data_IF_635098251086
#
_entry.id   IF_635098251086
#
_cell.length_a   1.000
_cell.length_b   1.000
_cell.length_c   1.000
_cell.angle_alpha   90.00
_cell.angle_beta   90.00
_cell.angle_gamma   90.00
#
_symmetry.space_group_name_H-M   'P 1'
#
loop_
_entity.id
_entity.type
_entity.pdbx_description
1 polymer ?
#
# COMPACT_ATOMS: atom_id res chain seq x y z
N UNK A 1 -8.13 2.46 -22.19
CA UNK A 1 -7.25 1.10 -21.03
C UNK A 1 -6.02 0.98 -21.42
N UNK A 2 -5.96 0.32 -22.92
CA UNK A 2 -4.51 0.31 -23.61
C UNK A 2 -3.65 0.95 -23.72
N UNK A 3 -3.73 2.21 -23.62
CA UNK A 3 -3.09 3.53 -24.03
C UNK A 3 -2.33 3.31 -22.56
N UNK A 4 -2.83 3.16 -21.55
CA UNK A 4 -2.54 3.62 -20.00
C UNK A 4 -1.74 2.46 -19.51
N UNK A 5 -1.58 1.33 -20.37
CA UNK A 5 -0.89 0.29 -19.97
C UNK A 5 0.44 0.27 -20.97
N UNK A 6 0.69 1.26 -21.68
CA UNK A 6 2.25 0.70 -22.99
C UNK A 6 1.16 0.52 -24.03
N UNK A 7 0.19 0.39 -24.43
CA UNK A 7 -0.88 0.70 -26.07
C UNK A 7 -0.25 -1.79 -26.46
N UNK A 8 -0.08 -0.85 -27.74
CA UNK A 8 0.17 -2.21 -28.77
C UNK A 8 1.78 -2.53 -28.00
N UNK A 9 2.57 -2.00 -27.53
CA UNK A 9 3.77 -2.46 -27.30
C UNK A 9 3.85 -3.38 -26.09
N UNK A 10 3.12 -3.03 -24.86
CA UNK A 10 2.77 -3.84 -23.93
C UNK A 10 2.26 -5.23 -24.35
N UNK A 11 1.19 -5.11 -24.92
CA UNK A 11 0.68 -6.36 -25.73
C UNK A 11 1.60 -7.33 -26.66
N UNK A 12 2.61 -6.36 -26.83
CA UNK A 12 3.59 -7.33 -27.81
C UNK A 12 4.66 -8.58 -26.61
N UNK A 13 4.97 -7.02 -25.57
CA UNK A 13 5.77 -8.06 -25.09
C UNK A 13 5.44 -8.71 -23.89
N UNK A 14 4.17 -8.48 -23.67
CA UNK A 14 3.61 -9.61 -22.85
C UNK A 14 3.40 -10.56 -23.83
N UNK A 15 2.73 -11.10 -24.85
CA UNK A 15 2.48 -11.77 -25.12
C UNK A 15 4.04 -12.76 -25.66
N UNK A 16 5.15 -12.38 -26.24
CA UNK A 16 6.53 -12.63 -26.57
C UNK A 16 6.86 -13.21 -25.14
N UNK A 17 6.58 -12.43 -24.09
CA UNK A 17 7.05 -13.38 -22.11
C UNK A 17 6.69 -14.61 -22.14
N UNK A 18 5.01 -14.98 -22.70
CA UNK A 18 4.25 -15.52 -22.24
C UNK A 18 3.89 -16.69 -23.62
N UNK A 19 4.38 -16.69 -24.35
CA UNK A 19 3.37 -17.45 -25.94
C UNK A 19 3.44 -18.66 -25.40
N UNK A 20 4.47 -19.10 -25.07
CA UNK A 20 5.17 -20.48 -24.56
C UNK A 20 3.75 -21.28 -23.62
N UNK A 21 3.56 -20.70 -22.15
CA UNK A 21 2.57 -21.26 -21.79
C UNK A 21 1.15 -21.76 -22.50
N UNK A 22 1.12 -22.94 -21.63
CA UNK A 22 -0.11 -24.04 -22.29
C UNK A 22 -1.45 -22.80 -22.80
N UNK A 23 -1.92 -22.02 -22.11
CA UNK A 23 -3.05 -21.50 -22.89
C UNK A 23 -2.47 -20.62 -24.50
N UNK A 24 -1.66 -20.65 -24.70
CA UNK A 24 -1.23 -19.91 -25.83
C UNK A 24 -1.13 -21.28 -26.78
N UNK A 25 0.04 -22.20 -26.15
CA UNK A 25 0.45 -23.31 -26.82
C UNK A 25 -0.82 -24.40 -27.56
N UNK A 26 -1.76 -24.62 -26.89
CA UNK A 26 -2.13 -25.49 -27.06
C UNK A 26 -3.12 -24.91 -27.47
N UNK A 27 -3.89 -23.50 -28.29
CA UNK A 27 -4.72 -22.92 -29.55
C UNK A 27 -3.99 -22.87 -30.26
N UNK A 28 -2.85 -22.60 -30.80
CA UNK A 28 -2.06 -22.46 -32.19
C UNK A 28 -2.34 -20.93 -32.28
N UNK A 29 -2.59 -19.88 -30.81
CA UNK A 29 -2.63 -18.86 -31.47
C UNK A 29 -1.45 -18.03 -31.18
N UNK A 30 -0.80 -17.03 -32.20
CA UNK A 30 0.68 -16.88 -32.90
C UNK A 30 0.95 -15.10 -32.43
N UNK A 31 -0.56 -14.45 -32.11
CA UNK A 31 -0.74 -12.94 -32.56
C UNK A 31 -0.63 -12.21 -30.99
N UNK A 32 -0.27 -11.37 -30.65
CA UNK A 32 -0.26 -10.60 -29.59
C UNK A 32 -1.72 -10.14 -29.19
N UNK A 33 -2.40 -10.22 -29.70
CA UNK A 33 -4.22 -10.09 -29.77
C UNK A 33 -4.68 -11.03 -28.90
N UNK A 34 -4.12 -12.74 -29.03
CA UNK A 34 -4.99 -14.02 -28.09
C UNK A 34 -3.99 -13.21 -26.56
N UNK A 35 -3.88 -12.49 -26.64
CA UNK A 35 -3.31 -12.21 -24.64
C UNK A 35 -5.03 -11.17 -24.58
N UNK A 36 -5.48 -10.47 -24.90
CA UNK A 36 -6.39 -10.01 -24.88
C UNK A 36 -7.90 -11.05 -24.73
N UNK A 37 -7.38 -11.77 -25.64
CA UNK A 37 -8.89 -13.20 -25.68
C UNK A 37 -8.21 -13.56 -24.45
N UNK A 38 -7.39 -14.15 -24.35
CA UNK A 38 -6.60 -14.97 -22.58
C UNK A 38 -7.45 -14.09 -21.17
N UNK A 39 -7.29 -12.61 -21.73
CA UNK A 39 -7.41 -11.62 -20.35
C UNK A 39 -9.44 -11.63 -20.30
N UNK A 40 -10.02 -11.65 -21.26
CA UNK A 40 -11.52 -11.67 -21.67
C UNK A 40 -11.75 -13.40 -21.27
N UNK A 41 -10.95 -14.14 -21.42
CA UNK A 41 -11.68 -15.41 -21.17
C UNK A 41 -11.36 -15.87 -19.45
N UNK A 42 -10.51 -15.60 -19.11
CA UNK A 42 -10.05 -15.32 -17.53
C UNK A 42 -10.99 -14.25 -16.66
N UNK A 43 -11.10 -13.31 -17.05
CA UNK A 43 -12.41 -12.21 -16.40
C UNK A 43 -13.46 -13.27 -16.86
N UNK A 44 -14.01 -13.35 -17.37
CA UNK A 44 -15.43 -14.88 -17.85
C UNK A 44 -15.29 -15.64 -16.69
N UNK A 45 -14.05 -16.75 -16.47
CA UNK A 45 -13.64 -17.22 -15.68
C UNK A 45 -14.14 -17.00 -14.26
N UNK A 46 -13.37 -15.95 -14.28
CA UNK A 46 -13.28 -14.96 -13.04
C UNK A 46 -14.78 -15.02 -11.93
N UNK A 47 -15.49 -14.48 -12.88
CA UNK A 47 -16.73 -13.86 -13.16
C UNK A 47 -17.55 -14.99 -12.74
N UNK A 48 -17.77 -16.07 -12.84
CA UNK A 48 -18.18 -17.33 -13.24
C UNK A 48 -18.49 -17.86 -11.84
N UNK A 49 -17.01 -18.08 -10.98
CA UNK A 49 -15.96 -18.68 -9.90
C UNK A 49 -17.00 -18.04 -9.09
N UNK A 50 -16.89 -16.30 -9.04
CA UNK A 50 -17.31 -15.26 -8.23
C UNK A 50 -18.92 -15.76 -7.86
N UNK A 51 -19.89 -15.65 -9.21
CA UNK A 51 -21.30 -16.21 -9.21
C UNK A 51 -21.84 -17.06 -8.26
N UNK A 52 -20.93 -18.56 -8.62
CA UNK A 52 -21.17 -19.59 -7.82
C UNK A 52 -20.68 -19.90 -6.41
N UNK A 53 -19.71 -19.01 -5.94
CA UNK A 53 -19.47 -19.04 -4.35
C UNK A 53 -20.49 -18.49 -3.27
N UNK A 54 -20.83 -19.02 -2.79
CA UNK A 54 -21.82 -18.12 -1.63
C UNK A 54 -21.04 -17.94 -0.68
N UNK A 55 -20.39 -16.88 -0.87
CA UNK A 55 -19.73 -16.19 -0.29
C UNK A 55 -20.17 -14.52 -0.13
N UNK A 56 -20.28 -14.13 1.48
CA UNK A 56 -20.98 -13.08 0.99
C UNK A 56 -19.74 -11.90 0.44
N UNK A 57 -19.80 -11.73 -0.99
CA UNK A 57 -18.81 -10.87 -1.58
C UNK A 57 -19.18 -9.56 -2.29
N UNK A 58 -18.37 -8.66 -2.72
CA UNK A 58 -18.35 -7.86 -3.37
C UNK A 58 -17.69 -7.82 -4.62
N UNK A 59 -18.17 -7.59 -6.11
CA UNK A 59 -17.08 -7.23 -6.84
C UNK A 59 -17.14 -5.67 -7.41
N UNK A 60 -16.44 -5.08 -7.01
CA UNK A 60 -15.82 -3.78 -7.69
C UNK A 60 -15.38 -3.53 -9.27
N UNK A 61 -15.61 -3.18 -10.29
CA UNK A 61 -15.08 -2.84 -11.52
C UNK A 61 -14.26 -1.43 -11.22
N UNK A 62 -12.89 -1.43 -11.29
CA UNK A 62 -12.19 -0.08 -10.81
C UNK A 62 -11.41 0.35 -12.35
N UNK A 63 -12.17 0.06 -13.37
CA UNK A 63 -11.66 0.19 -14.59
C UNK A 63 -11.94 1.97 -14.71
N UNK A 64 -13.17 2.87 -14.41
CA UNK A 64 -13.04 3.87 -14.68
C UNK A 64 -12.29 4.73 -13.75
N UNK A 65 -11.53 4.48 -12.64
CA UNK A 65 -10.79 5.39 -12.02
C UNK A 65 -11.50 5.94 -10.90
N UNK A 66 -12.75 5.87 -10.61
CA UNK A 66 -13.55 6.90 -9.52
C UNK A 66 -13.57 5.70 -8.24
N UNK A 67 -12.41 6.31 -7.73
CA UNK A 67 -12.45 5.59 -6.18
C UNK A 67 -13.46 6.18 -5.29
N UNK A 68 -13.87 6.95 -5.55
CA UNK A 68 -15.37 7.83 -4.52
C UNK A 68 -16.38 6.87 -4.56
N UNK A 69 -16.66 6.73 -5.83
CA UNK A 69 -17.47 5.32 -5.99
C UNK A 69 -17.34 4.14 -5.26
N UNK A 70 -16.44 3.97 -5.90
CA UNK A 70 -15.52 2.23 -5.26
C UNK A 70 -15.69 2.33 -3.27
N UNK A 71 -15.11 3.47 -2.92
CA UNK A 71 -15.70 3.28 -1.72
C UNK A 71 -16.69 3.70 -1.17
N UNK A 72 -17.39 3.97 -1.66
CA UNK A 72 -18.62 4.43 -1.15
C UNK A 72 -19.95 3.12 -1.38
N UNK A 73 -19.34 1.73 -2.36
CA UNK A 73 -20.34 1.01 -2.75
C UNK A 73 -19.74 0.04 -1.36
N UNK A 74 -18.39 -0.02 -0.46
CA UNK A 74 -17.54 -1.09 0.01
C UNK A 74 -18.84 -0.33 1.35
N UNK A 75 -18.55 0.56 1.76
CA UNK A 75 -19.09 0.99 2.95
C UNK A 75 -20.69 0.63 2.86
N UNK A 76 -21.63 0.43 1.98
CA UNK A 76 -22.91 0.14 2.01
C UNK A 76 -23.03 -1.15 1.98
N UNK A 77 -22.40 -1.97 1.32
CA UNK A 77 -22.44 -3.22 1.43
C UNK A 77 -21.94 -4.16 2.35
N UNK A 78 -21.05 -3.60 3.12
CA UNK A 78 -20.48 -3.91 4.27
C UNK A 78 -21.21 -3.13 5.84
N UNK A 79 -22.15 -2.53 5.68
CA UNK A 79 -22.89 -1.40 6.37
C UNK A 79 -21.65 -0.91 7.30
N UNK A 80 -20.58 0.06 6.88
CA UNK A 80 -19.59 0.28 7.50
C UNK A 80 -19.64 1.72 7.50
N UNK A 81 -19.49 2.67 8.32
CA UNK A 81 -18.99 4.41 8.53
C UNK A 81 -17.52 4.70 8.13
N UNK A 82 -17.90 5.67 7.09
CA UNK A 82 -16.08 6.17 6.95
C UNK A 82 -16.01 6.84 8.34
N UNK A 83 -14.28 6.78 8.88
CA UNK A 83 -14.37 7.63 9.89
C UNK A 83 -12.75 8.24 9.44
N UNK A 84 -12.54 9.56 9.06
CA UNK A 84 -11.23 10.58 8.05
C UNK A 84 -10.83 10.41 9.34
N UNK A 85 -9.68 9.87 8.53
CA UNK A 85 -8.19 10.36 9.37
C UNK A 85 -7.80 11.82 9.74
N UNK A 86 -7.66 11.26 11.07
CA UNK A 86 -6.94 12.73 11.94
C UNK A 86 -6.16 13.35 11.16
N UNK A 87 -6.68 14.96 11.34
CA UNK A 87 -5.86 16.06 11.09
C UNK A 87 -4.88 16.72 12.04
N UNK A 88 -3.51 16.12 11.85
CA UNK A 88 -2.63 16.79 12.41
C UNK A 88 -2.06 17.86 12.18
N UNK A 89 -1.75 19.41 12.55
CA UNK A 89 -1.49 20.48 12.22
C UNK A 89 0.07 20.20 11.99
N UNK A 90 0.52 20.89 11.00
CA UNK A 90 1.85 21.01 10.94
C UNK A 90 2.96 21.42 11.47
N UNK A 91 2.77 22.47 12.34
CA UNK A 91 3.23 22.32 13.48
C UNK A 91 3.43 21.58 14.96
N UNK A 92 2.58 20.55 14.91
CA UNK A 92 2.41 19.22 15.71
C UNK A 92 3.70 18.60 14.96
N UNK A 93 3.26 18.06 13.42
CA UNK A 93 4.06 16.93 12.90
C UNK A 93 5.54 17.50 13.40
N UNK A 94 5.94 18.63 13.17
CA UNK A 94 7.13 19.43 13.57
C UNK A 94 8.01 18.55 14.27
N UNK A 95 7.24 18.23 15.60
CA UNK A 95 7.66 17.61 16.66
C UNK A 95 8.36 16.60 16.51
N UNK A 96 8.06 15.67 16.04
CA UNK A 96 8.40 14.53 15.40
C UNK A 96 9.87 14.39 14.73
N UNK A 97 9.98 15.47 13.22
CA UNK A 97 11.29 15.85 12.61
C UNK A 97 12.38 16.03 13.50
N UNK A 98 13.04 14.95 12.81
CA UNK A 98 14.44 14.75 13.58
C UNK A 98 15.00 13.70 12.52
N UNK A 99 16.53 12.99 13.88
CA UNK A 99 17.49 12.23 13.02
C UNK A 99 17.41 11.31 14.28
N UNK A 100 16.99 10.17 13.58
CA UNK A 100 16.84 9.13 15.20
C UNK A 100 18.13 7.65 14.33
N UNK A 101 18.57 7.00 15.85
CA UNK A 101 19.28 5.99 15.15
C UNK A 101 18.91 4.93 15.94
N UNK A 102 19.19 3.87 15.75
CA UNK A 102 19.14 2.18 16.13
C UNK A 102 20.84 1.63 16.02
N UNK A 103 20.77 1.71 17.56
CA UNK A 103 22.63 1.08 17.77
C UNK A 103 22.42 -0.17 17.47
N UNK A 104 22.06 -0.97 17.05
CA UNK A 104 21.92 -2.72 17.26
C UNK A 104 21.96 -3.18 15.49
N UNK A 105 21.04 -2.22 14.90
CA UNK A 105 20.82 -2.50 13.34
C UNK A 105 21.91 -1.72 12.51
N UNK A 106 22.59 -0.56 13.43
CA UNK A 106 23.42 0.73 13.03
C UNK A 106 22.86 1.47 11.78
N UNK A 107 21.40 1.84 12.08
CA UNK A 107 20.82 2.23 11.08
C UNK A 107 20.24 3.43 11.55
N UNK A 108 20.40 4.98 10.68
CA UNK A 108 19.77 5.83 10.80
C UNK A 108 18.85 6.36 9.98
N UNK A 109 18.07 7.07 10.63
CA UNK A 109 16.58 7.70 9.98
C UNK A 109 16.20 8.90 10.18
N UNK A 110 16.11 9.53 8.80
CA UNK A 110 15.93 10.94 8.90
C UNK A 110 13.92 11.11 8.87
N UNK A 111 13.61 11.57 10.10
CA UNK A 111 12.07 11.98 9.92
C UNK A 111 11.54 13.61 9.72
N UNK A 112 11.35 13.81 8.79
CA UNK A 112 11.08 14.89 7.79
C UNK A 112 9.73 15.44 7.76
N UNK A 113 9.27 16.73 7.87
CA UNK A 113 7.91 16.78 7.61
C UNK A 113 7.68 18.02 5.87
N UNK A 114 7.25 17.15 5.04
CA UNK A 114 7.09 17.32 4.08
C UNK A 114 5.57 17.95 3.38
N UNK A 115 5.33 19.18 3.25
CA UNK A 115 3.91 19.08 2.28
C UNK A 115 2.88 18.67 3.38
N UNK A 116 2.91 18.70 4.94
CA UNK A 116 2.12 18.72 6.13
C UNK A 116 2.27 16.96 6.16
N UNK A 117 2.89 16.13 5.87
CA UNK A 117 3.15 14.88 6.22
C UNK A 117 4.52 14.07 6.61
N UNK A 118 4.74 13.42 7.15
CA UNK A 118 5.59 13.09 7.47
C UNK A 118 6.65 11.88 6.77
N UNK A 119 7.60 12.06 6.50
CA UNK A 119 8.40 11.01 5.74
C UNK A 119 9.80 10.13 6.50
N UNK A 120 9.93 9.13 6.10
CA UNK A 120 10.67 8.14 7.42
C UNK A 120 11.37 7.50 6.18
N UNK A 121 12.51 6.48 6.36
CA UNK A 121 13.07 5.74 5.56
C UNK A 121 13.66 6.12 4.29
N UNK A 122 13.91 7.73 4.13
CA UNK A 122 13.91 8.26 2.82
C UNK A 122 12.60 8.82 2.52
N UNK A 123 11.49 8.52 1.69
CA UNK A 123 10.77 8.93 1.04
C UNK A 123 9.18 8.84 1.84
N UNK A 124 9.40 7.28 2.49
CA UNK A 124 7.99 6.36 2.98
C UNK A 124 7.30 7.40 3.42
N UNK A 125 5.94 7.32 3.13
CA UNK A 125 4.73 8.61 3.87
C UNK A 125 4.44 7.87 4.66
N UNK A 126 3.82 8.73 6.16
CA UNK A 126 2.94 7.75 7.20
C UNK A 126 1.93 8.48 7.04
N UNK A 127 1.25 7.95 7.61
CA UNK A 127 -0.40 8.50 7.64
C UNK A 127 -1.04 8.67 9.38
N UNK A 128 -1.29 9.27 9.69
CA UNK A 128 -1.87 9.62 11.70
C UNK A 128 -2.70 8.22 11.40
N UNK A 129 -2.72 7.23 12.54
CA UNK A 129 -3.75 6.50 13.04
C UNK A 129 -4.48 7.25 14.21
N UNK A 130 -3.77 7.74 14.94
CA UNK A 130 -4.34 8.85 16.57
C UNK A 130 -3.03 9.42 16.64
N UNK A 131 -2.73 9.99 18.08
CA UNK A 131 -1.66 10.86 18.52
C UNK A 131 -0.87 9.91 18.44
N UNK A 132 0.54 10.83 18.29
CA UNK A 132 1.83 10.29 18.07
C UNK A 132 1.73 8.75 17.42
N UNK A 133 0.97 8.59 16.79
CA UNK A 133 0.94 6.80 15.91
C UNK A 133 0.78 6.54 14.86
N UNK A 134 1.50 6.39 14.05
CA UNK A 134 1.33 6.54 11.99
C UNK A 134 1.42 5.50 11.85
N UNK A 135 0.65 4.63 10.33
CA UNK A 135 0.76 3.81 9.61
C UNK A 135 2.07 4.07 8.62
N UNK A 136 2.42 3.44 8.19
CA UNK A 136 3.14 3.40 6.87
C UNK A 136 2.19 3.34 5.56
N UNK A 137 2.43 4.07 4.55
CA UNK A 137 1.18 4.19 3.60
C UNK A 137 1.02 3.12 2.66
N UNK A 138 2.30 2.35 2.87
CA UNK A 138 2.35 1.19 1.59
C UNK A 138 2.51 -0.33 2.23
N UNK A 139 2.61 -0.53 3.61
CA UNK A 139 2.64 -1.66 4.05
C UNK A 139 2.25 -1.39 5.49
N UNK A 140 1.35 -2.77 6.09
CA UNK A 140 1.17 -2.74 7.40
C UNK A 140 2.21 -2.93 8.89
N UNK A 141 2.69 -1.26 8.28
CA UNK A 141 3.70 -1.04 9.73
C UNK A 141 3.51 0.08 10.72
N UNK A 142 3.52 -0.09 11.65
CA UNK A 142 2.80 1.28 12.91
C UNK A 142 3.92 1.92 13.10
N UNK A 143 4.12 2.92 13.63
CA UNK A 143 5.37 4.07 13.51
C UNK A 143 4.91 4.61 15.25
N UNK A 144 5.47 4.08 16.18
CA UNK A 144 5.05 5.35 17.40
C UNK A 144 5.73 6.33 17.48
N UNK A 145 5.59 7.39 17.71
CA UNK A 145 6.42 8.12 18.36
C UNK A 145 6.10 8.47 19.98
N UNK A 146 7.56 8.48 20.80
CA UNK A 146 7.46 8.77 22.19
C UNK A 146 7.93 9.99 23.04
N UNK A 147 6.78 11.19 23.16
CA UNK A 147 6.44 12.06 23.68
C UNK A 147 6.79 11.74 24.77
N UNK A 148 7.67 12.33 25.51
CA UNK A 148 8.48 12.50 27.15
C UNK A 148 7.24 13.81 28.00
N UNK A 149 7.49 14.54 28.79
CA UNK A 149 6.77 14.68 29.64
C UNK A 149 6.73 16.11 29.76
N UNK A 150 7.79 16.59 28.75
CA UNK A 150 8.39 18.08 28.73
C UNK A 150 7.48 18.53 27.04
N UNK A 151 6.71 17.25 26.53
CA UNK A 151 6.70 17.53 25.38
C UNK A 151 7.12 17.29 23.96
N UNK A 152 8.59 17.10 24.70
CA UNK A 152 9.45 16.34 22.61
C UNK A 152 9.41 15.02 22.63
N UNK A 153 9.72 14.93 21.37
CA UNK A 153 9.88 13.64 21.02
C UNK A 153 11.50 12.95 20.80
N UNK A 154 11.50 12.04 21.71
CA UNK A 154 12.79 11.32 21.83
C UNK A 154 13.52 10.44 21.47
N UNK A 155 11.87 9.35 20.96
CA UNK A 155 12.08 8.21 20.33
C UNK A 155 11.45 7.63 19.22
N UNK A 156 10.85 6.88 18.58
CA UNK A 156 10.05 6.34 17.82
C UNK A 156 10.25 4.54 17.56
N UNK A 157 9.12 4.01 18.06
CA UNK A 157 9.10 2.76 18.18
C UNK A 157 8.46 1.84 16.29
N UNK A 158 9.03 1.02 15.72
CA UNK A 158 8.78 0.53 14.70
C UNK A 158 8.07 -0.72 15.60
N UNK A 159 6.56 -0.60 15.30
CA UNK A 159 5.25 -1.65 16.25
C UNK A 159 5.09 -2.68 14.92
N UNK A 160 4.92 -3.69 14.74
CA UNK A 160 3.92 -5.06 14.18
C UNK A 160 5.51 -5.85 13.64
N UNK A 161 5.58 -7.11 13.12
CA UNK A 161 6.04 -7.81 12.22
C UNK A 161 5.90 -7.86 11.01
N UNK A 162 7.27 -7.20 10.26
CA UNK A 162 7.50 -7.46 8.93
C UNK A 162 8.88 -8.43 8.93
N UNK A 163 8.74 -9.20 7.29
CA UNK A 163 9.28 -9.97 7.47
C UNK A 163 10.82 -9.46 7.01
N UNK A 164 10.91 -8.21 6.86
CA UNK A 164 11.98 -7.32 6.31
C UNK A 164 12.49 -6.49 7.47
N UNK A 165 11.74 -5.81 8.42
CA UNK A 165 12.71 -5.01 9.23
C UNK A 165 12.12 -4.83 10.42
N UNK A 166 11.50 -5.95 11.22
CA UNK A 166 11.20 -5.98 12.87
C UNK A 166 10.94 -7.76 13.08
N UNK A 167 12.40 -8.61 13.50
CA UNK A 167 12.41 -9.39 14.18
C UNK A 167 12.02 -9.94 15.50
N UNK A 168 11.48 -8.70 16.23
CA UNK A 168 11.12 -9.12 17.67
C UNK A 168 9.79 -8.80 18.12
N UNK A 169 9.39 -9.22 19.13
CA UNK A 169 7.76 -8.72 19.29
C UNK A 169 8.00 -7.43 20.14
N UNK A 170 9.12 -6.77 20.45
CA UNK A 170 8.70 -5.51 21.07
C UNK A 170 9.18 -4.66 20.42
N UNK A 171 9.27 -4.45 19.17
CA UNK A 171 9.17 -3.25 18.07
C UNK A 171 10.96 -3.19 17.76
N UNK A 172 10.98 -2.57 16.94
CA UNK A 172 11.88 -2.05 16.44
C UNK A 172 12.24 -0.11 17.04
N UNK A 173 13.25 0.18 18.03
CA UNK A 173 13.24 1.08 18.83
C UNK A 173 14.39 2.01 17.71
N UNK A 174 14.04 3.57 17.85
CA UNK A 174 15.42 4.34 17.39
C UNK A 174 15.39 5.61 18.28
N UNK A 175 16.21 5.90 18.70
CA UNK A 175 16.36 7.31 19.75
C UNK A 175 16.79 8.50 18.71
N UNK A 176 16.30 9.65 18.39
CA UNK A 176 16.71 10.67 17.91
C UNK A 176 17.91 11.37 18.81
N UNK A 177 18.51 11.62 18.07
CA UNK A 177 20.29 11.93 17.95
C UNK A 177 20.39 13.48 17.53
N UNK A 178 19.33 14.00 16.75
CA UNK A 178 19.11 15.52 16.55
C UNK A 178 17.93 15.94 16.05
#
# INVERSE_FOLDING_TARGET
MMNARGGKEWLTSTFEKYKHEPYYANRSRKNPESHLDFLHEYAEVARSAFVRCDLRSLAIDNTAWDWTSYHTKLLEYFGWSYVPDPIVPEAELAKYAGIYHNEELRITVHVQVRGGQITVFGDQRVRVKVTHAFYMDNVSILIRFIIDPSGECNQFVVEEMDLIGNQKDEGTRFRRIS
#
